data_IF_270393527499
#
_entry.id   IF_270393527499
#
_cell.length_a   1.000
_cell.length_b   1.000
_cell.length_c   1.000
_cell.angle_alpha   90.00
_cell.angle_beta   90.00
_cell.angle_gamma   90.00
#
_symmetry.space_group_name_H-M   'P 1'
#
loop_
_entity.id
_entity.type
_entity.pdbx_description
1 polymer ?
#
# COMPACT_ATOMS: atom_id res chain seq x y z
N UNK A 1 -12.87 45.59 -27.35
CA UNK A 1 -11.96 44.09 -27.14
C UNK A 1 -12.61 42.93 -27.59
N UNK A 2 -11.92 42.85 -28.59
CA UNK A 2 -12.19 41.07 -29.14
C UNK A 2 -11.41 40.24 -28.14
N UNK A 3 -12.75 38.96 -27.99
CA UNK A 3 -11.58 38.08 -26.91
C UNK A 3 -10.70 36.96 -28.04
N UNK A 4 -9.42 37.04 -27.26
CA UNK A 4 -8.14 36.29 -27.83
C UNK A 4 -8.65 34.82 -28.06
N UNK A 5 -8.67 34.60 -29.19
CA UNK A 5 -8.96 33.11 -29.48
C UNK A 5 -8.25 31.71 -29.17
N UNK A 6 -6.92 32.49 -28.89
CA UNK A 6 -5.94 31.62 -28.28
C UNK A 6 -5.90 30.99 -26.80
N UNK A 7 -6.87 31.43 -25.77
CA UNK A 7 -7.37 30.96 -24.78
C UNK A 7 -8.24 29.92 -25.02
N UNK A 8 -9.19 29.29 -25.74
CA UNK A 8 -10.28 28.50 -26.39
C UNK A 8 -9.35 27.56 -26.89
N UNK A 9 -8.39 27.35 -27.24
CA UNK A 9 -8.14 26.25 -28.05
C UNK A 9 -7.15 25.76 -26.67
N UNK A 10 -7.21 26.24 -25.54
CA UNK A 10 -6.76 25.22 -24.00
C UNK A 10 -8.02 24.78 -23.90
N UNK A 11 -9.17 24.63 -23.95
CA UNK A 11 -10.25 23.86 -23.87
C UNK A 11 -10.54 23.33 -24.68
N UNK A 12 -9.98 22.03 -25.26
CA UNK A 12 -9.71 20.80 -24.86
C UNK A 12 -11.24 20.50 -24.26
N UNK A 13 -12.88 20.59 -25.42
CA UNK A 13 -14.32 19.84 -24.59
C UNK A 13 -13.33 18.32 -24.12
N UNK A 14 -13.39 18.01 -23.18
CA UNK A 14 -13.24 16.71 -22.37
C UNK A 14 -13.59 16.16 -23.16
N UNK A 15 -12.48 15.43 -24.15
CA UNK A 15 -13.66 13.87 -24.84
C UNK A 15 -14.16 13.10 -24.13
N UNK A 16 -15.34 12.98 -24.23
CA UNK A 16 -15.88 11.32 -23.67
C UNK A 16 -15.00 10.33 -22.82
N UNK A 17 -14.76 10.66 -21.49
CA UNK A 17 -14.29 10.17 -20.57
C UNK A 17 -15.05 8.49 -20.60
N UNK A 18 -13.83 7.73 -21.81
CA UNK A 18 -14.35 6.48 -21.96
C UNK A 18 -13.87 6.14 -20.55
N UNK A 19 -14.76 5.35 -19.40
CA UNK A 19 -14.89 5.31 -18.52
C UNK A 19 -14.31 4.04 -18.61
N UNK A 20 -14.09 3.06 -19.62
CA UNK A 20 -12.93 1.98 -20.00
C UNK A 20 -11.42 2.70 -20.47
N UNK A 21 -11.05 4.14 -20.04
CA UNK A 21 -9.45 4.63 -19.72
C UNK A 21 -9.71 4.57 -18.02
N UNK A 22 -10.03 3.65 -17.54
CA UNK A 22 -10.18 3.10 -16.24
C UNK A 22 -8.64 2.70 -15.72
N UNK A 23 -8.03 3.75 -15.73
CA UNK A 23 -6.74 3.56 -14.61
C UNK A 23 -5.78 2.88 -15.74
N UNK A 24 -4.91 3.33 -16.59
CA UNK A 24 -3.45 2.90 -17.24
C UNK A 24 -2.26 2.60 -16.34
N UNK A 25 -2.21 1.91 -15.82
CA UNK A 25 -0.66 1.69 -14.45
C UNK A 25 0.66 2.30 -15.39
N UNK A 26 0.76 2.13 -16.59
CA UNK A 26 1.78 2.73 -17.66
C UNK A 26 1.41 4.02 -17.60
N UNK A 27 0.79 5.14 -16.73
CA UNK A 27 1.03 6.51 -16.57
C UNK A 27 2.35 7.06 -16.01
N UNK A 28 3.14 7.57 -16.57
CA UNK A 28 4.75 7.62 -16.17
C UNK A 28 5.06 8.87 -15.13
N UNK A 29 5.22 8.28 -14.01
CA UNK A 29 4.84 9.36 -12.62
C UNK A 29 6.09 10.29 -12.71
N UNK A 30 6.99 10.41 -13.72
CA UNK A 30 7.79 11.55 -13.95
C UNK A 30 7.15 12.29 -14.44
N UNK A 31 6.04 12.57 -15.58
CA UNK A 31 5.19 13.31 -16.10
C UNK A 31 4.45 13.70 -15.27
N UNK A 32 4.42 15.15 -14.68
CA UNK A 32 3.75 16.00 -13.86
C UNK A 32 2.02 15.71 -14.30
N UNK A 33 1.74 15.92 -15.44
CA UNK A 33 0.06 15.07 -15.55
C UNK A 33 -0.40 14.35 -15.19
N UNK A 34 0.64 13.01 -15.36
CA UNK A 34 0.39 12.24 -14.66
C UNK A 34 0.18 11.99 -13.25
N UNK A 35 0.81 12.41 -12.69
CA UNK A 35 0.81 12.89 -10.76
C UNK A 35 -0.65 13.57 -10.57
N UNK A 36 -0.96 14.54 -11.73
CA UNK A 36 -1.64 15.46 -11.31
C UNK A 36 -3.33 14.53 -11.74
N UNK A 37 -2.92 13.54 -12.91
CA UNK A 37 -4.43 12.70 -12.82
C UNK A 37 -4.69 11.70 -11.97
N UNK A 38 -3.37 11.14 -11.11
CA UNK A 38 -3.49 10.35 -10.18
C UNK A 38 -3.85 11.24 -8.99
N UNK A 39 -3.58 12.31 -8.43
CA UNK A 39 -3.95 13.47 -7.48
C UNK A 39 -5.61 13.43 -7.91
N UNK A 40 -6.22 13.75 -8.91
CA UNK A 40 -7.44 14.22 -9.38
C UNK A 40 -8.41 12.70 -9.43
N UNK A 41 -8.04 11.69 -9.45
CA UNK A 41 -8.98 10.26 -9.90
C UNK A 41 -9.77 10.08 -8.22
N UNK A 42 -9.26 10.50 -7.03
CA UNK A 42 -9.95 9.91 -5.51
C UNK A 42 -9.02 11.22 -4.55
N UNK A 43 -9.90 11.41 -3.53
CA UNK A 43 -9.62 11.72 -2.31
C UNK A 43 -8.41 10.65 -1.92
N UNK A 44 -7.36 11.60 -1.87
CA UNK A 44 -6.24 10.17 -1.29
C UNK A 44 -6.04 10.58 0.15
N UNK A 45 -5.71 9.31 1.53
CA UNK A 45 -5.22 9.76 2.42
C UNK A 45 -3.61 9.04 2.55
N UNK A 46 -2.62 10.07 2.44
CA UNK A 46 -1.47 9.89 2.57
C UNK A 46 -0.85 9.50 3.90
N UNK A 47 -0.10 8.28 4.01
CA UNK A 47 0.64 7.86 5.37
C UNK A 47 1.99 7.46 4.38
N UNK A 48 3.35 7.75 5.34
CA UNK A 48 4.81 7.57 4.79
C UNK A 48 5.11 6.65 5.97
N UNK A 49 6.25 5.82 5.28
CA UNK A 49 7.22 4.91 6.23
C UNK A 49 8.33 5.73 6.21
N UNK A 50 9.24 5.94 6.95
CA UNK A 50 10.49 6.61 7.50
C UNK A 50 11.56 5.53 7.86
N UNK A 51 11.41 4.61 8.27
CA UNK A 51 12.12 3.93 9.03
C UNK A 51 12.61 4.27 10.08
N UNK A 52 11.78 5.10 10.75
CA UNK A 52 11.65 4.92 12.27
C UNK A 52 10.72 4.50 12.93
N UNK A 53 11.40 3.13 13.50
CA UNK A 53 10.34 2.10 14.37
C UNK A 53 9.00 2.53 14.88
N UNK A 54 9.46 3.50 15.86
CA UNK A 54 8.15 4.02 16.56
C UNK A 54 7.20 5.23 15.86
N UNK A 55 7.81 5.52 15.16
CA UNK A 55 6.87 6.59 14.33
C UNK A 55 5.97 5.32 12.82
N UNK A 56 7.21 4.89 12.70
CA UNK A 56 6.23 3.67 11.85
C UNK A 56 5.61 2.53 12.37
N UNK A 57 5.53 2.63 13.57
CA UNK A 57 4.23 1.65 14.04
C UNK A 57 2.84 2.58 14.45
N UNK A 58 3.32 4.10 14.48
CA UNK A 58 1.79 4.98 14.73
C UNK A 58 1.05 4.79 13.61
N UNK A 59 2.38 5.14 12.58
CA UNK A 59 1.56 5.26 10.82
C UNK A 59 1.11 4.46 10.18
N UNK A 60 1.46 3.03 10.83
CA UNK A 60 0.87 1.76 10.59
C UNK A 60 -0.34 1.44 10.90
N UNK A 61 -1.14 2.13 12.28
CA UNK A 61 -1.86 2.32 12.81
C UNK A 61 -3.15 2.90 12.21
N UNK A 62 -2.40 4.23 11.35
CA UNK A 62 -3.04 5.22 10.31
C UNK A 62 -3.66 4.50 9.40
N UNK A 63 -2.67 3.84 8.45
CA UNK A 63 -2.85 3.21 7.84
C UNK A 63 -4.15 2.40 7.31
N UNK A 64 -4.37 1.51 9.21
CA UNK A 64 -5.42 0.44 8.87
C UNK A 64 -6.72 1.24 9.26
N UNK A 65 -6.63 2.56 9.63
CA UNK A 65 -7.93 3.70 10.05
C UNK A 65 -8.35 3.89 8.52
N UNK A 66 -7.17 4.12 8.16
CA UNK A 66 -7.79 4.72 6.59
C UNK A 66 -7.80 4.21 6.13
N UNK A 67 -7.59 2.64 5.82
CA UNK A 67 -8.10 1.62 5.42
C UNK A 67 -9.60 0.97 5.52
N UNK A 68 -9.91 0.53 6.68
CA UNK A 68 -11.08 0.41 7.26
C UNK A 68 -12.26 1.96 6.74
N UNK A 69 -11.77 3.19 7.00
CA UNK A 69 -12.62 4.09 6.46
C UNK A 69 -13.11 4.23 5.08
N UNK A 70 -12.32 3.92 4.15
CA UNK A 70 -12.46 3.94 2.44
C UNK A 70 -12.68 2.99 2.34
N UNK A 71 -13.47 2.06 3.27
CA UNK A 71 -14.02 0.62 2.98
C UNK A 71 -15.67 0.81 3.86
N UNK A 72 -15.26 1.60 4.64
CA UNK A 72 -17.03 2.07 5.28
C UNK A 72 -17.68 3.05 4.30
N UNK A 73 -16.81 4.09 3.61
CA UNK A 73 -17.04 4.93 2.86
C UNK A 73 -18.13 4.49 1.72
N UNK A 74 -19.39 4.75 1.73
CA UNK A 74 -20.53 4.51 0.97
C UNK A 74 -20.17 4.90 -0.84
N UNK A 75 -19.55 6.04 -0.74
CA UNK A 75 -19.52 6.39 -2.08
C UNK A 75 -18.35 5.85 -2.53
N UNK A 76 -17.57 4.94 -2.06
CA UNK A 76 -16.75 4.29 -2.49
C UNK A 76 -15.32 5.18 -3.59
N UNK A 77 -15.27 6.11 -3.03
CA UNK A 77 -14.28 7.42 -4.16
C UNK A 77 -13.02 7.28 -3.36
N UNK A 78 -12.82 7.22 -1.36
CA UNK A 78 -11.51 6.92 -1.13
C UNK A 78 -10.41 6.10 -2.00
N UNK A 79 -8.79 6.56 -1.43
CA UNK A 79 -7.84 5.83 -1.60
C UNK A 79 -7.04 6.29 -0.27
N UNK A 80 -6.00 5.39 -0.17
CA UNK A 80 -4.80 5.14 0.64
C UNK A 80 -3.53 5.35 0.07
N UNK A 81 -2.70 6.08 0.59
CA UNK A 81 -1.33 6.42 -0.31
C UNK A 81 -0.24 5.76 0.79
N UNK A 82 0.70 4.81 0.21
CA UNK A 82 1.23 4.55 1.35
C UNK A 82 2.97 4.98 0.79
N UNK A 83 3.39 5.67 1.49
CA UNK A 83 4.87 5.94 0.77
C UNK A 83 5.93 5.96 1.56
N UNK A 84 6.90 4.85 0.87
CA UNK A 84 8.32 4.09 1.54
C UNK A 84 9.31 4.71 1.24
N UNK A 85 9.40 5.91 2.00
CA UNK A 85 10.65 7.35 2.48
C UNK A 85 11.98 5.89 2.20
N UNK A 86 13.31 6.61 1.85
CA UNK A 86 14.08 6.12 2.57
C UNK A 86 14.45 6.12 3.66
N UNK A 87 14.56 4.81 4.02
CA UNK A 87 14.71 4.41 5.72
C UNK A 87 13.52 3.01 5.73
N UNK A 88 13.00 3.05 5.08
CA UNK A 88 11.75 1.65 4.88
C UNK A 88 12.28 0.64 4.67
N UNK A 89 11.74 -0.05 5.85
CA UNK A 89 12.43 -1.69 5.30
C UNK A 89 11.25 -2.42 4.18
N UNK A 90 11.93 -3.28 4.27
CA UNK A 90 10.82 -4.62 3.39
C UNK A 90 9.97 -5.29 4.16
N UNK A 91 10.06 -5.34 5.84
CA UNK A 91 9.04 -5.71 6.75
C UNK A 91 8.26 -4.42 6.66
N UNK A 92 7.92 -3.11 6.58
CA UNK A 92 6.90 -2.14 6.64
C UNK A 92 6.07 -2.53 5.06
N UNK A 93 6.95 -2.88 3.84
CA UNK A 93 5.68 -3.27 2.64
C UNK A 93 4.90 -4.91 3.20
N UNK A 94 5.68 -5.89 3.58
CA UNK A 94 4.54 -6.95 4.08
C UNK A 94 4.02 -6.83 5.32
N UNK A 95 3.91 -5.75 5.95
CA UNK A 95 3.56 -5.62 6.65
C UNK A 95 1.65 -4.49 6.20
N UNK A 96 2.45 -3.86 5.64
CA UNK A 96 1.01 -3.42 4.48
C UNK A 96 0.20 -4.21 3.82
N UNK A 97 1.18 -5.69 3.05
CA UNK A 97 -0.05 -6.60 2.44
C UNK A 97 -0.79 -7.65 3.49
N UNK A 98 0.20 -7.28 4.48
CA UNK A 98 -0.82 -8.44 5.79
C UNK A 98 -2.13 -7.33 5.49
N UNK A 99 -1.69 -6.10 6.40
CA UNK A 99 -2.80 -4.87 6.27
C UNK A 99 -4.05 -5.20 4.73
N UNK A 100 -3.68 -5.19 3.94
CA UNK A 100 -4.77 -5.67 2.50
C UNK A 100 -5.34 -6.79 2.99
N UNK A 101 -5.08 -7.97 3.31
CA UNK A 101 -5.52 -8.93 3.27
C UNK A 101 -6.34 -9.04 4.79
N UNK A 102 -5.82 -8.79 5.69
CA UNK A 102 -7.47 -9.00 6.88
C UNK A 102 -8.50 -8.06 7.13
N UNK A 103 -8.34 -6.73 6.46
CA UNK A 103 -9.09 -5.43 5.94
C UNK A 103 -9.56 -6.53 4.93
N UNK A 104 -9.72 -7.15 4.08
CA UNK A 104 -10.22 -7.70 3.31
C UNK A 104 -10.37 -6.68 1.42
N UNK A 105 -9.11 -5.73 1.88
CA UNK A 105 -8.89 -4.68 0.89
C UNK A 105 -8.10 -5.42 -0.29
N UNK A 106 -9.49 -5.72 -1.54
CA UNK A 106 -8.65 -6.71 -2.39
C UNK A 106 -7.75 -5.75 -3.55
N UNK A 107 -8.30 -4.35 -3.69
CA UNK A 107 -7.75 -3.48 -5.28
C UNK A 107 -6.63 -2.83 -4.05
N UNK A 108 -5.33 -3.68 -5.04
CA UNK A 108 -4.49 -2.47 -4.56
C UNK A 108 -3.15 -2.64 -5.61
N UNK A 109 -1.86 -1.62 -5.66
CA UNK A 109 -1.14 -2.36 -6.46
C UNK A 109 0.30 -1.25 -6.04
N UNK A 110 1.54 -2.15 -6.39
CA UNK A 110 2.54 -1.14 -5.95
C UNK A 110 3.38 -0.36 -7.17
N UNK A 111 3.57 1.16 -7.01
CA UNK A 111 4.65 1.58 -7.77
C UNK A 111 5.79 1.44 -6.97
N UNK A 112 6.62 0.93 -8.00
CA UNK A 112 8.41 1.06 -7.27
C UNK A 112 9.16 1.40 -8.55
N UNK A 113 8.75 2.20 -9.67
CA UNK A 113 9.06 2.67 -10.78
C UNK A 113 9.61 4.28 -10.36
N UNK A 114 9.06 4.67 -9.21
CA UNK A 114 9.37 5.90 -8.97
C UNK A 114 9.37 6.12 -7.01
N UNK A 115 10.03 7.21 -6.72
CA UNK A 115 10.68 7.45 -5.45
C UNK A 115 10.32 8.37 -4.74
N UNK A 116 9.18 8.45 -3.82
CA UNK A 116 9.50 7.06 -3.15
C UNK A 116 8.60 6.04 -3.40
N UNK A 117 8.70 4.42 -3.50
CA UNK A 117 8.04 3.67 -3.70
C UNK A 117 6.64 3.92 -3.01
N UNK A 118 5.44 3.79 -3.83
CA UNK A 118 4.11 4.03 -3.27
C UNK A 118 3.41 2.95 -4.01
N UNK A 119 2.88 2.36 -2.72
CA UNK A 119 1.51 1.60 -2.29
C UNK A 119 0.23 2.41 -2.03
N UNK A 120 -0.73 1.52 -3.44
CA UNK A 120 -1.91 2.36 -3.53
C UNK A 120 -3.09 1.27 -3.13
N UNK A 121 -3.79 1.89 -2.06
CA UNK A 121 -5.43 0.92 -1.81
C UNK A 121 -6.21 2.07 -2.05
N UNK A 122 -7.25 1.17 -2.76
CA UNK A 122 -8.21 1.80 -3.67
C UNK A 122 -9.59 0.76 -3.77
N UNK A 123 -10.27 1.86 -3.16
CA UNK A 123 -12.15 1.03 -3.22
C UNK A 123 -12.94 1.01 -4.83
N UNK A 124 -13.14 0.05 -4.97
CA UNK A 124 -13.90 0.18 -6.42
C UNK A 124 -15.16 1.01 -6.06
N UNK A 125 -15.02 1.78 -7.21
CA UNK A 125 -16.02 2.73 -7.99
C UNK A 125 -17.19 2.06 -7.62
N UNK A 126 -18.81 3.00 -7.60
CA UNK A 126 -19.99 2.24 -7.67
C UNK A 126 -20.01 2.24 -9.64
N UNK A 127 -20.18 1.14 -10.49
CA UNK A 127 -20.43 1.14 -11.91
C UNK A 127 -21.57 2.46 -11.99
N UNK A 128 -21.18 3.08 -12.76
CA UNK A 128 -21.82 4.54 -13.58
C UNK A 128 -23.09 3.97 -14.09
N UNK A 129 -24.12 4.49 -14.12
CA UNK A 129 -25.54 4.32 -14.85
C UNK A 129 -25.08 3.55 -16.16
N UNK A 130 -24.07 4.54 -16.62
CA UNK A 130 -23.74 3.79 -18.34
C UNK A 130 -23.00 2.87 -18.35
N UNK A 131 -21.92 2.40 -17.24
CA UNK A 131 -21.62 1.02 -17.38
C UNK A 131 -22.63 -0.19 -16.95
N UNK A 132 -23.68 0.20 -16.15
CA UNK A 132 -24.35 -0.60 -15.57
C UNK A 132 -25.33 -0.86 -16.83
N UNK A 133 -25.73 0.01 -17.63
CA UNK A 133 -26.74 -0.14 -19.04
C UNK A 133 -25.98 -1.00 -20.19
N UNK A 134 -24.65 -0.82 -20.06
CA UNK A 134 -23.83 -2.01 -20.87
C UNK A 134 -23.78 -3.34 -20.32
N UNK A 135 -23.47 -3.44 -19.26
CA UNK A 135 -22.97 -4.78 -18.24
C UNK A 135 -24.97 -5.67 -18.06
N UNK A 136 -25.86 -4.67 -18.20
CA UNK A 136 -26.99 -4.95 -18.14
C UNK A 136 -27.56 -5.58 -19.97
N UNK A 137 -27.11 -4.89 -20.78
CA UNK A 137 -26.59 -5.31 -21.68
C UNK A 137 -26.47 -6.88 -22.15
N UNK A 138 -25.72 -6.89 -21.32
CA UNK A 138 -24.45 -8.10 -21.34
C UNK A 138 -25.52 -9.11 -21.47
N UNK A 139 -25.78 -9.22 -20.05
CA UNK A 139 -26.74 -10.08 -19.10
C UNK A 139 -27.58 -11.13 -20.09
N UNK A 140 -28.46 -10.20 -20.66
CA UNK A 140 -29.67 -10.93 -21.43
C UNK A 140 -29.37 -11.91 -22.63
N UNK A 141 -27.99 -12.09 -22.98
CA UNK A 141 -27.58 -12.88 -24.27
C UNK A 141 -26.34 -13.84 -24.04
N UNK A 142 -25.29 -13.45 -22.84
CA UNK A 142 -24.70 -14.14 -22.92
C UNK A 142 -23.85 -14.82 -21.56
N UNK A 143 -24.15 -16.22 -21.56
CA UNK A 143 -23.27 -17.20 -20.33
C UNK A 143 -21.82 -16.34 -19.99
N UNK A 144 -21.09 -15.64 -20.32
CA UNK A 144 -19.95 -15.15 -20.47
C UNK A 144 -18.92 -15.64 -19.71
N UNK A 145 -18.42 -15.93 -19.58
CA UNK A 145 -17.70 -16.94 -18.44
C UNK A 145 -16.15 -15.51 -17.89
N UNK A 146 -17.18 -15.06 -16.39
CA UNK A 146 -16.02 -14.33 -15.54
C UNK A 146 -14.92 -14.96 -15.58
N UNK A 147 -14.16 -13.90 -16.53
CA UNK A 147 -12.48 -13.74 -16.23
C UNK A 147 -12.01 -13.78 -14.61
N UNK A 148 -12.50 -14.91 -14.28
CA UNK A 148 -11.55 -14.57 -12.26
C UNK A 148 -10.17 -14.38 -13.07
N UNK A 149 -9.78 -13.26 -12.74
CA UNK A 149 -8.11 -12.84 -12.67
C UNK A 149 -8.09 -13.04 -11.37
N UNK A 150 -8.00 -14.63 -10.81
CA UNK A 150 -7.29 -14.70 -9.96
C UNK A 150 -6.00 -14.75 -10.22
N UNK A 151 -5.36 -13.83 -10.12
CA UNK A 151 -3.98 -14.02 -9.57
C UNK A 151 -3.41 -15.21 -8.81
N UNK A 152 -3.36 -15.99 -9.67
CA UNK A 152 -2.50 -17.43 -9.00
C UNK A 152 -0.99 -17.01 -7.82
N UNK A 153 -0.80 -16.62 -7.19
CA UNK A 153 0.54 -16.52 -6.94
C UNK A 153 0.87 -17.89 -6.95
N UNK A 154 2.15 -18.13 -7.51
CA UNK A 154 2.41 -19.91 -7.48
C UNK A 154 2.75 -20.05 -5.83
N UNK A 155 2.40 -21.21 -5.05
CA UNK A 155 2.26 -21.63 -3.33
C UNK A 155 4.27 -21.45 -3.92
N UNK A 156 4.58 -20.52 -2.92
CA UNK A 156 6.05 -20.11 -2.48
C UNK A 156 6.73 -21.16 -1.56
N UNK A 157 7.76 -21.96 -2.76
CA UNK A 157 7.70 -23.49 -1.49
C UNK A 157 8.72 -22.76 -0.49
N UNK A 158 8.49 -23.49 0.83
CA UNK A 158 9.45 -23.27 1.84
C UNK A 158 10.68 -23.30 1.58
N UNK A 159 11.14 -23.64 0.64
CA UNK A 159 12.75 -23.70 0.51
C UNK A 159 12.96 -22.02 -0.14
N UNK A 160 11.84 -21.60 -0.94
CA UNK A 160 12.17 -20.65 -1.47
C UNK A 160 11.75 -19.38 -0.11
N UNK A 161 10.68 -19.14 0.48
CA UNK A 161 10.99 -18.85 1.92
C UNK A 161 12.15 -18.55 2.99
N UNK A 162 12.39 -19.73 3.11
CA UNK A 162 14.02 -19.72 4.03
C UNK A 162 15.22 -19.48 2.93
N UNK A 163 15.43 -19.17 1.88
CA UNK A 163 16.11 -18.00 0.64
C UNK A 163 16.13 -16.75 0.75
N UNK A 164 14.58 -16.21 1.04
CA UNK A 164 14.60 -14.94 1.10
C UNK A 164 14.39 -14.99 2.65
N UNK A 165 14.31 -15.06 4.02
CA UNK A 165 14.94 -15.00 4.80
C UNK A 165 16.07 -15.05 5.31
N UNK A 166 17.27 -16.10 4.66
CA UNK A 166 18.77 -15.87 4.62
C UNK A 166 19.51 -15.02 4.03
N UNK A 167 18.73 -14.01 3.83
CA UNK A 167 19.22 -12.41 3.08
C UNK A 167 20.37 -11.78 4.08
N UNK A 168 21.26 -11.64 3.72
CA UNK A 168 22.75 -11.45 4.62
C UNK A 168 22.62 -10.20 5.85
N UNK A 169 21.53 -9.44 5.26
CA UNK A 169 21.08 -8.00 5.85
C UNK A 169 20.33 -8.18 7.28
N UNK A 170 20.11 -9.16 7.54
CA UNK A 170 19.47 -9.73 9.14
C UNK A 170 20.33 -10.27 9.80
N UNK A 171 21.34 -10.76 9.55
CA UNK A 171 22.30 -11.06 11.12
C UNK A 171 23.42 -9.90 12.26
N UNK A 172 22.75 -8.67 11.63
CA UNK A 172 23.31 -7.88 12.82
C UNK A 172 22.58 -8.00 13.91
N UNK A 173 20.80 -7.67 13.72
CA UNK A 173 19.62 -7.82 14.35
C UNK A 173 19.88 -8.61 15.70
N UNK A 174 19.77 -9.99 15.14
CA UNK A 174 19.90 -11.29 15.85
C UNK A 174 20.95 -11.68 16.66
N UNK A 175 22.21 -10.84 16.35
CA UNK A 175 23.25 -10.84 17.05
C UNK A 175 22.81 -9.76 18.16
N UNK A 176 22.36 -8.25 18.11
CA UNK A 176 22.44 -7.54 19.00
C UNK A 176 21.14 -8.03 20.02
N UNK A 177 20.03 -8.88 19.51
CA UNK A 177 19.49 -9.30 20.18
C UNK A 177 19.91 -10.62 21.69
N UNK A 178 20.64 -10.83 20.93
CA UNK A 178 21.47 -12.46 21.65
C UNK A 178 22.04 -11.49 23.20
N UNK A 179 23.19 -10.54 22.38
CA UNK A 179 23.99 -10.08 23.09
C UNK A 179 23.64 -8.85 24.59
N UNK A 180 22.34 -8.95 24.02
CA UNK A 180 21.70 -7.77 25.44
C UNK A 180 20.83 -8.81 26.37
N UNK A 181 20.13 -9.97 25.65
CA UNK A 181 19.62 -10.81 26.53
C UNK A 181 20.80 -11.40 27.70
N UNK A 182 21.74 -11.87 27.19
CA UNK A 182 22.90 -12.42 28.02
C UNK A 182 23.53 -11.31 29.12
N UNK A 183 23.26 -10.25 28.32
CA UNK A 183 23.77 -9.26 29.70
C UNK A 183 23.38 -8.88 30.92
N UNK A 184 21.78 -8.69 30.63
CA UNK A 184 20.60 -8.53 31.34
C UNK A 184 20.39 -10.12 32.39
N UNK A 185 20.46 -10.93 31.44
CA UNK A 185 21.17 -12.25 32.26
C UNK A 185 22.24 -12.11 33.72
N UNK A 186 23.10 -11.67 32.87
CA UNK A 186 24.43 -11.75 33.96
C UNK A 186 24.00 -10.19 35.25
N UNK A 187 23.61 -9.39 34.63
CA UNK A 187 22.87 -8.22 35.99
C UNK A 187 22.18 -8.86 36.67
N UNK A 188 20.71 -9.79 36.44
CA UNK A 188 20.26 -10.77 36.75
C UNK A 188 20.93 -11.55 38.15
N UNK A 189 21.99 -11.88 37.77
CA UNK A 189 22.76 -12.74 38.72
C UNK A 189 23.93 -12.73 39.33
N UNK A 190 24.31 -11.58 39.29
CA UNK A 190 24.69 -10.46 39.97
C UNK A 190 24.33 -9.83 41.33
N UNK A 191 22.98 -9.44 40.72
CA UNK A 191 21.94 -8.54 41.95
C UNK A 191 21.56 -10.13 43.01
N UNK A 192 21.08 -10.67 42.18
CA UNK A 192 21.04 -11.91 42.98
C UNK A 192 21.98 -12.59 44.26
N UNK A 193 23.33 -12.49 43.53
CA UNK A 193 24.63 -13.09 44.58
C UNK A 193 24.80 -12.02 45.34
N UNK A 194 24.90 -10.63 45.14
CA UNK A 194 25.01 -9.39 46.62
C UNK A 194 24.02 -9.49 46.97
N UNK A 195 23.05 -9.79 46.90
CA UNK A 195 21.83 -10.21 47.85
C UNK A 195 21.64 -10.78 48.98
N UNK A 196 22.14 -12.28 48.31
CA UNK A 196 22.59 -13.38 48.85
C UNK A 196 23.76 -12.79 50.01
N UNK A 197 24.50 -12.66 49.68
CA UNK A 197 25.86 -11.67 50.92
C UNK A 197 25.20 -10.72 51.68
N UNK A 198 24.58 -9.80 51.62
CA UNK A 198 23.95 -8.77 52.58
C UNK A 198 22.84 -9.72 53.59
N UNK A 199 22.36 -10.73 53.31
CA UNK A 199 21.96 -11.59 54.09
C UNK A 199 22.47 -12.19 55.47
N UNK A 200 24.12 -12.71 55.12
CA UNK A 200 24.40 -12.91 55.96
C UNK A 200 25.62 -12.01 57.29
#
# INVERSE_FOLDING_TARGET
MKPNASLLAYYRPFGRIDTAAEYNPYVDSGDRDAQARINHMRPWHTVDFGGQPLVDFFNAQAIESAIRLINADSSRAGGVRIRFRAGTTYANLVKVLDMMNYTNQKKYWLDNRHQPATFYAITLRPPTLAERRQNSAMFLGMIDKSADFTYVFPPQTFSQQLKQLNSPWRRPQVLLASAVGALLLALLTATLIAARLAIR
#
